data_IF_153458070570
#
_entry.id   IF_153458070570
#
_cell.length_a   1.000
_cell.length_b   1.000
_cell.length_c   1.000
_cell.angle_alpha   90.00
_cell.angle_beta   90.00
_cell.angle_gamma   90.00
#
_symmetry.space_group_name_H-M   'P 1'
#
loop_
_entity.id
_entity.type
_entity.pdbx_description
1 polymer ?
#
# COMPACT_ATOMS: atom_id res chain seq x y z
N UNK A 1 -6.70 -33.17 -10.97
CA UNK A 1 -7.94 -31.59 -11.53
C UNK A 1 -7.06 -30.52 -10.72
N UNK A 2 -6.44 -30.12 -11.16
CA UNK A 2 -5.80 -28.86 -10.84
C UNK A 2 -6.66 -27.72 -10.32
N UNK A 3 -6.94 -26.91 -9.91
CA UNK A 3 -7.65 -26.10 -9.04
C UNK A 3 -6.62 -24.64 -9.72
N UNK A 4 -7.29 -24.01 -10.49
CA UNK A 4 -6.66 -23.02 -10.85
C UNK A 4 -6.84 -21.96 -10.11
N UNK A 5 -5.73 -21.36 -9.11
CA UNK A 5 -5.92 -20.37 -7.99
C UNK A 5 -6.25 -19.39 -9.56
N UNK A 6 -7.88 -18.67 -9.18
CA UNK A 6 -7.70 -17.12 -9.99
C UNK A 6 -7.00 -16.00 -9.16
N UNK A 7 -5.71 -15.99 -9.71
CA UNK A 7 -5.12 -14.88 -9.54
C UNK A 7 -5.70 -13.58 -9.61
N UNK A 8 -5.54 -12.65 -8.47
CA UNK A 8 -5.98 -11.50 -9.33
C UNK A 8 -5.48 -10.59 -10.36
N UNK A 9 -5.94 -11.01 -11.49
CA UNK A 9 -5.34 -10.49 -12.69
C UNK A 9 -5.06 -8.39 -12.43
N UNK A 10 -4.47 -8.53 -12.52
CA UNK A 10 -3.92 -6.78 -12.60
C UNK A 10 -3.24 -6.43 -11.17
N UNK A 11 -3.71 -6.69 -10.64
CA UNK A 11 -3.18 -6.43 -8.80
C UNK A 11 -1.87 -6.68 -8.75
N UNK A 12 -1.11 -5.00 -7.83
CA UNK A 12 -0.15 -5.24 -7.71
C UNK A 12 0.27 -5.34 -6.21
N UNK A 13 0.89 -6.23 -5.50
CA UNK A 13 0.88 -6.27 -4.31
C UNK A 13 2.12 -6.46 -3.37
N UNK A 14 3.07 -5.10 -2.83
CA UNK A 14 4.39 -5.59 -2.59
C UNK A 14 4.39 -5.67 -1.22
N UNK A 15 5.37 -6.63 -0.62
CA UNK A 15 5.57 -6.74 0.87
C UNK A 15 7.18 -6.37 0.63
N UNK A 16 6.94 -5.16 1.67
CA UNK A 16 8.35 -4.64 1.77
C UNK A 16 8.94 -4.91 2.81
N UNK A 17 10.46 -5.27 2.32
CA UNK A 17 11.35 -5.71 3.30
C UNK A 17 11.13 -7.55 3.54
N UNK A 18 10.52 -8.06 2.33
CA UNK A 18 10.25 -9.50 2.31
C UNK A 18 11.31 -10.10 1.55
N UNK A 19 11.80 -11.02 1.92
CA UNK A 19 12.80 -12.12 0.95
C UNK A 19 12.11 -12.21 -0.09
N UNK A 20 11.60 -13.12 -0.21
CA UNK A 20 10.49 -14.06 -1.52
C UNK A 20 9.18 -13.80 -0.84
N UNK A 21 8.84 -13.58 -2.57
CA UNK A 21 7.28 -13.39 -2.80
C UNK A 21 5.86 -14.76 -2.54
N UNK A 22 5.04 -14.35 -1.80
CA UNK A 22 4.06 -15.45 -1.80
C UNK A 22 3.20 -15.41 -2.40
N UNK A 23 2.22 -16.39 -2.69
CA UNK A 23 0.37 -15.97 -2.54
C UNK A 23 0.03 -16.75 -1.20
N UNK A 24 -1.25 -15.22 -0.74
CA UNK A 24 -1.80 -15.04 0.68
C UNK A 24 -2.65 -16.66 0.58
N UNK A 25 -2.51 -17.51 1.41
CA UNK A 25 -3.77 -18.58 1.31
C UNK A 25 -4.49 -18.37 1.63
N UNK A 26 -5.45 -16.91 2.34
CA UNK A 26 -6.71 -16.69 2.10
C UNK A 26 -7.30 -16.28 1.28
N UNK A 27 -6.76 -14.36 0.75
CA UNK A 27 -7.15 -13.74 -0.37
C UNK A 27 -6.95 -14.11 -1.50
N UNK A 28 -5.96 -14.85 -1.81
CA UNK A 28 -5.15 -15.86 -3.24
C UNK A 28 -4.68 -14.84 -4.05
N UNK A 29 -4.13 -13.82 -3.26
CA UNK A 29 -3.18 -12.38 -3.65
C UNK A 29 -1.55 -12.69 -3.70
N UNK A 30 -1.01 -12.29 -4.66
CA UNK A 30 0.53 -12.40 -5.00
C UNK A 30 0.73 -11.40 -4.18
N UNK A 31 1.95 -11.51 -3.23
CA UNK A 31 2.74 -10.40 -2.75
C UNK A 31 3.82 -10.89 -3.12
N UNK A 32 4.77 -9.64 -3.53
CA UNK A 32 6.12 -9.85 -4.31
C UNK A 32 7.23 -8.75 -3.32
N UNK A 33 8.24 -9.84 -3.38
CA UNK A 33 9.54 -8.39 -2.55
C UNK A 33 8.94 -7.23 -3.48
N UNK A 34 10.21 -6.17 -2.68
CA UNK A 34 9.76 -4.72 -2.76
C UNK A 34 11.61 -4.81 -3.42
N UNK A 35 12.73 -5.15 -3.91
CA UNK A 35 13.89 -5.07 -4.33
C UNK A 35 13.46 -4.94 -5.91
N UNK A 36 12.93 -5.40 -6.57
CA UNK A 36 12.68 -4.67 -8.25
C UNK A 36 12.16 -2.94 -8.07
N UNK A 37 11.24 -2.29 -6.67
CA UNK A 37 10.77 -1.56 -7.44
C UNK A 37 11.57 -0.55 -6.21
N UNK A 38 13.10 -0.75 -5.88
CA UNK A 38 13.31 0.19 -4.83
C UNK A 38 15.02 -0.29 -4.85
N UNK A 39 16.21 0.32 -4.29
CA UNK A 39 17.39 0.24 -4.50
C UNK A 39 18.12 0.69 -3.06
N UNK A 40 17.63 1.25 -2.29
CA UNK A 40 17.66 2.39 -0.92
C UNK A 40 17.17 1.65 0.32
N UNK A 41 17.12 1.77 1.22
CA UNK A 41 16.61 1.68 2.69
C UNK A 41 17.24 -0.04 2.99
N UNK A 42 16.70 -0.61 4.04
CA UNK A 42 16.89 -1.16 5.31
C UNK A 42 16.05 -2.12 5.14
N UNK A 43 15.71 -3.82 4.94
CA UNK A 43 15.31 -4.19 5.28
C UNK A 43 14.97 -4.53 6.95
N UNK A 44 14.08 -4.83 8.19
CA UNK A 44 13.62 -5.51 9.15
C UNK A 44 12.41 -6.18 9.33
N UNK A 45 12.61 -6.75 10.39
CA UNK A 45 11.08 -7.63 10.96
C UNK A 45 11.01 -6.95 12.28
N UNK A 46 9.12 -6.97 12.44
CA UNK A 46 9.04 -6.14 13.62
C UNK A 46 9.46 -6.81 14.62
N UNK A 47 9.51 -6.51 15.81
CA UNK A 47 9.79 -6.80 17.41
C UNK A 47 8.38 -8.05 17.38
N UNK A 48 9.25 -9.15 18.22
CA UNK A 48 8.46 -10.47 18.13
C UNK A 48 7.21 -10.22 18.97
N UNK A 49 7.24 -9.15 19.63
CA UNK A 49 5.87 -9.02 20.89
C UNK A 49 4.88 -8.37 19.89
N UNK A 50 4.80 -7.78 18.80
CA UNK A 50 4.69 -6.70 17.54
C UNK A 50 4.40 -7.68 16.14
N UNK A 51 4.49 -9.02 16.37
CA UNK A 51 4.26 -10.02 15.36
C UNK A 51 2.56 -9.99 14.69
N UNK A 52 1.93 -10.17 13.75
CA UNK A 52 1.04 -9.56 13.04
C UNK A 52 0.64 -11.13 12.68
N UNK A 53 -0.99 -11.86 12.33
CA UNK A 53 -1.28 -12.95 11.60
C UNK A 53 -0.78 -12.55 10.21
N UNK A 54 -0.77 -11.11 9.54
CA UNK A 54 -0.94 -11.11 8.34
C UNK A 54 0.37 -10.68 7.80
N UNK A 55 1.18 -11.64 6.89
CA UNK A 55 2.45 -12.18 6.86
C UNK A 55 3.17 -10.47 6.21
N UNK A 56 1.87 -9.79 5.39
CA UNK A 56 2.72 -8.13 4.76
C UNK A 56 3.02 -7.02 5.66
N UNK A 57 2.99 -7.61 7.21
CA UNK A 57 2.75 -6.70 7.71
C UNK A 57 4.25 -7.15 9.11
N UNK A 58 4.67 -8.20 8.94
CA UNK A 58 5.62 -8.60 9.86
C UNK A 58 7.07 -8.15 9.15
N UNK A 59 7.14 -7.64 8.12
CA UNK A 59 8.21 -7.15 7.66
C UNK A 59 7.80 -5.73 7.50
N UNK A 60 8.93 -4.89 7.38
CA UNK A 60 9.07 -3.46 6.83
C UNK A 60 10.38 -2.89 5.37
N UNK A 61 10.57 -2.44 5.16
CA UNK A 61 11.51 -1.46 4.49
C UNK A 61 11.52 0.06 5.36
N UNK A 62 13.44 0.17 5.82
CA UNK A 62 13.10 1.62 6.76
C UNK A 62 13.79 2.57 5.56
N UNK A 63 14.00 3.40 5.63
CA UNK A 63 14.80 4.87 5.10
C UNK A 63 15.58 5.73 6.19
N UNK A 64 16.69 5.14 6.63
CA UNK A 64 17.32 5.76 7.55
C UNK A 64 18.14 6.73 6.56
N UNK A 65 18.36 6.90 5.82
CA UNK A 65 18.97 7.45 5.00
C UNK A 65 18.15 8.22 3.90
N UNK A 66 18.60 9.55 3.26
CA UNK A 66 17.99 9.76 2.03
C UNK A 66 16.86 11.13 2.69
N UNK A 67 16.39 12.20 1.77
CA UNK A 67 15.46 12.96 1.82
C UNK A 67 14.38 12.35 1.61
N UNK A 68 14.19 11.33 0.57
CA UNK A 68 13.03 11.51 -0.68
C UNK A 68 13.70 9.94 -0.99
N UNK A 69 13.02 9.09 -0.79
CA UNK A 69 13.25 7.81 -1.19
C UNK A 69 11.68 7.02 -1.62
N UNK A 70 11.92 6.39 -3.05
CA UNK A 70 10.45 6.42 -3.99
C UNK A 70 10.72 5.10 -4.26
N UNK A 71 9.27 4.49 -4.69
CA UNK A 71 9.36 2.84 -5.06
C UNK A 71 8.89 3.55 -6.57
N UNK A 72 9.54 3.28 -7.48
CA UNK A 72 9.11 3.08 -9.21
C UNK A 72 8.70 2.15 -9.65
N UNK A 73 7.04 1.84 -9.56
CA UNK A 73 6.21 0.74 -9.47
C UNK A 73 5.70 0.92 -11.22
N UNK A 74 6.12 -0.12 -12.09
CA UNK A 74 5.91 0.04 -13.33
C UNK A 74 4.33 -1.07 -13.25
N UNK A 75 3.82 0.11 -14.19
CA UNK A 75 2.20 -0.61 -14.44
C UNK A 75 1.71 -0.51 -15.40
N UNK A 76 2.80 -1.01 -16.40
CA UNK A 76 2.78 -1.13 -18.12
C UNK A 76 3.15 -2.79 -18.33
N UNK A 77 3.71 -3.53 -17.33
CA UNK A 77 3.95 -5.30 -17.31
C UNK A 77 2.63 -5.47 -17.02
N UNK A 78 2.57 -6.76 -17.17
CA UNK A 78 1.40 -7.43 -16.12
C UNK A 78 -0.02 -6.92 -16.74
N UNK A 79 -0.99 -7.58 -15.63
CA UNK A 79 -2.68 -7.13 -16.26
C UNK A 79 -3.09 -5.72 -15.84
N UNK A 80 -1.68 -4.46 -15.10
CA UNK A 80 -2.12 -3.17 -15.13
C UNK A 80 -2.87 -2.40 -16.30
N UNK A 81 -3.83 -1.55 -16.02
CA UNK A 81 -4.16 -0.75 -16.91
C UNK A 81 -2.98 0.66 -17.89
N UNK A 82 -1.88 0.27 -17.62
CA UNK A 82 -1.01 1.48 -17.70
C UNK A 82 -1.10 2.84 -17.62
N UNK A 83 -0.08 3.68 -18.15
CA UNK A 83 -0.78 5.25 -18.34
C UNK A 83 -2.44 5.19 -18.93
N UNK A 84 -2.93 6.22 -17.78
CA UNK A 84 -4.03 6.45 -18.08
C UNK A 84 -5.66 5.50 -17.45
N UNK A 85 -5.05 4.74 -16.92
CA UNK A 85 -5.28 3.81 -15.77
C UNK A 85 -5.81 4.31 -14.58
N UNK A 86 -6.84 3.98 -13.99
CA UNK A 86 -7.50 4.28 -12.63
C UNK A 86 -7.01 3.26 -11.62
N UNK A 87 -6.18 3.68 -10.75
CA UNK A 87 -5.92 2.89 -9.35
C UNK A 87 -6.75 3.33 -8.06
N UNK A 88 -6.89 2.47 -7.26
CA UNK A 88 -6.47 2.26 -6.05
C UNK A 88 -5.46 2.11 -5.78
N UNK A 89 -4.52 2.68 -4.94
CA UNK A 89 -3.44 2.88 -4.59
C UNK A 89 -3.03 3.13 -2.98
N UNK A 90 -2.66 1.95 -2.31
CA UNK A 90 -2.88 2.04 -0.94
C UNK A 90 -1.68 1.88 -0.43
N UNK A 91 -1.03 2.53 0.84
CA UNK A 91 0.20 2.37 1.20
C UNK A 91 -0.17 2.08 3.15
N UNK A 92 0.61 0.41 3.34
CA UNK A 92 0.12 0.13 4.55
C UNK A 92 1.53 0.08 5.59
N UNK A 93 1.58 0.84 6.67
CA UNK A 93 2.31 1.30 7.96
C UNK A 93 1.94 0.94 8.87
N UNK A 94 2.92 -0.30 9.45
CA UNK A 94 2.95 -1.44 10.86
C UNK A 94 4.53 -0.92 11.34
N UNK A 95 4.69 0.04 12.80
CA UNK A 95 6.03 -0.16 12.80
C UNK A 95 6.52 -1.13 13.77
N UNK A 96 5.64 -2.03 14.25
CA UNK A 96 6.09 -3.09 15.47
C UNK A 96 7.20 -2.78 16.06
N UNK A 97 7.90 -1.55 16.31
CA UNK A 97 8.50 -1.10 17.13
C UNK A 97 10.32 -1.88 16.84
N UNK A 98 10.17 -1.87 15.60
CA UNK A 98 10.98 -2.80 14.42
C UNK A 98 12.66 -2.21 14.99
N UNK A 99 13.05 -1.35 15.14
CA UNK A 99 14.13 -0.40 15.85
C UNK A 99 14.32 -0.40 17.58
N UNK A 100 13.81 -1.25 18.32
CA UNK A 100 13.38 -1.08 19.37
C UNK A 100 13.33 0.52 19.96
N UNK A 101 13.64 1.03 19.61
CA UNK A 101 13.17 2.88 20.13
C UNK A 101 11.63 3.05 20.29
N UNK A 102 11.29 2.44 20.38
CA UNK A 102 9.57 2.67 20.83
C UNK A 102 8.89 3.93 20.76
N UNK A 103 9.36 4.95 19.54
CA UNK A 103 9.19 6.12 18.90
C UNK A 103 8.49 5.72 17.69
N UNK A 104 7.24 5.62 17.31
CA UNK A 104 6.73 5.85 15.86
C UNK A 104 6.94 7.26 15.30
N UNK A 105 7.74 7.11 13.86
CA UNK A 105 8.42 8.30 13.20
C UNK A 105 6.87 8.97 12.35
N UNK A 106 7.39 10.26 12.22
CA UNK A 106 6.53 10.96 11.37
C UNK A 106 6.97 11.21 10.24
N UNK A 107 6.68 11.50 9.27
CA UNK A 107 7.34 11.71 7.78
C UNK A 107 5.71 12.12 6.71
N UNK A 108 6.33 12.36 5.31
CA UNK A 108 5.28 12.69 4.52
C UNK A 108 5.39 11.75 3.36
N UNK A 109 4.26 11.35 2.94
CA UNK A 109 3.82 10.23 1.78
C UNK A 109 3.34 11.05 0.66
N UNK A 110 4.04 10.96 -0.25
CA UNK A 110 4.17 11.39 -1.93
C UNK A 110 3.73 10.50 -3.04
N UNK A 111 2.58 10.92 -3.73
CA UNK A 111 2.52 9.94 -4.95
C UNK A 111 2.61 10.96 -6.07
N UNK A 112 3.76 10.94 -6.74
CA UNK A 112 5.04 11.32 -7.62
C UNK A 112 5.84 12.88 -7.02
N UNK A 113 5.17 13.79 -7.16
CA UNK A 113 5.34 14.58 -7.10
C UNK A 113 3.97 15.60 -5.68
N UNK A 114 3.10 15.00 -5.72
CA UNK A 114 1.83 15.46 -4.60
C UNK A 114 1.96 14.88 -3.35
N UNK A 115 1.99 15.47 -2.54
CA UNK A 115 1.85 15.35 -1.39
C UNK A 115 0.61 14.33 -1.21
N UNK A 116 0.34 13.45 -0.77
CA UNK A 116 -0.84 12.59 -0.75
C UNK A 116 -0.72 12.35 1.17
N UNK A 117 -0.59 12.28 1.81
CA UNK A 117 -0.27 12.21 3.89
C UNK A 117 0.52 12.86 4.22
N UNK A 118 0.40 13.40 5.68
CA UNK A 118 1.52 13.79 6.74
C UNK A 118 0.93 12.21 7.21
N UNK A 119 1.89 10.64 7.23
CA UNK A 119 2.07 9.77 8.01
C UNK A 119 2.37 9.91 9.33
N UNK A 120 1.29 9.89 10.33
CA UNK A 120 1.22 10.14 12.02
C UNK A 120 1.40 8.55 12.13
N UNK A 121 2.66 7.46 12.25
CA UNK A 121 2.24 6.13 12.51
C UNK A 121 2.07 6.35 13.89
N UNK A 122 1.56 5.15 14.10
CA UNK A 122 0.97 4.70 15.68
C UNK A 122 1.76 3.00 16.08
N UNK A 123 1.05 2.34 16.97
CA UNK A 123 1.75 1.29 17.48
C UNK A 123 0.46 0.13 16.39
N UNK A 124 -0.49 0.44 15.85
CA UNK A 124 -1.75 0.30 14.97
C UNK A 124 -1.61 0.28 13.78
N UNK A 125 -1.59 -0.80 12.69
CA UNK A 125 -1.33 -0.54 11.26
C UNK A 125 -2.26 0.59 11.04
N UNK A 126 -1.44 1.22 10.00
CA UNK A 126 -2.43 2.59 9.47
C UNK A 126 -2.27 2.87 7.85
N UNK A 127 -3.27 2.59 7.27
CA UNK A 127 -3.16 2.64 5.80
C UNK A 127 -3.62 3.70 5.52
N UNK A 128 -3.00 4.30 3.63
CA UNK A 128 -3.32 5.64 3.60
C UNK A 128 -4.00 4.74 2.16
N UNK A 129 -5.17 5.53 1.59
CA UNK A 129 -5.44 4.98 0.20
C UNK A 129 -6.04 6.46 -0.61
N UNK A 130 -5.36 6.43 -1.85
CA UNK A 130 -5.65 7.31 -2.71
C UNK A 130 -6.20 6.49 -4.35
N UNK A 131 -6.93 6.97 -5.02
CA UNK A 131 -7.06 7.18 -6.13
C UNK A 131 -6.87 7.78 -7.12
N UNK A 132 -6.08 7.38 -7.78
CA UNK A 132 -5.59 8.07 -9.82
C UNK A 132 -5.63 7.96 -10.65
N UNK A 133 -5.57 8.24 -11.61
CA UNK A 133 -5.60 8.16 -13.07
C UNK A 133 -4.08 8.33 -12.98
N UNK A 134 -3.20 7.13 -14.13
CA UNK A 134 -1.38 7.01 -13.88
C UNK A 134 -1.17 8.09 -15.06
N UNK A 135 -0.55 8.62 -14.89
CA UNK A 135 0.08 9.96 -16.21
C UNK A 135 1.09 9.45 -16.87
N UNK A 136 1.90 7.96 -16.18
CA UNK A 136 2.90 7.77 -17.06
C UNK A 136 2.61 5.90 -17.30
N UNK A 137 3.51 5.25 -17.40
CA UNK A 137 3.69 3.94 -16.99
C UNK A 137 4.03 3.03 -15.79
N UNK A 138 4.25 4.58 -14.88
CA UNK A 138 4.88 4.24 -13.48
C UNK A 138 4.64 4.97 -12.05
N UNK A 139 3.77 4.34 -11.67
CA UNK A 139 3.08 4.86 -10.27
C UNK A 139 4.79 5.34 -9.15
N UNK A 140 4.88 6.13 -8.96
CA UNK A 140 6.08 6.29 -7.69
C UNK A 140 5.46 6.77 -6.57
N UNK A 141 5.81 6.10 -6.03
CA UNK A 141 4.99 6.29 -4.27
C UNK A 141 6.55 6.53 -3.83
N UNK A 142 6.97 8.04 -2.83
CA UNK A 142 7.84 8.62 -2.17
C UNK A 142 7.59 8.55 -0.91
N UNK A 143 8.91 8.28 0.26
CA UNK A 143 8.04 8.82 1.80
C UNK A 143 9.79 9.57 2.15
N UNK A 144 9.36 10.82 2.41
CA UNK A 144 10.18 12.05 2.47
C UNK A 144 10.18 12.39 4.07
N UNK A 145 11.66 12.47 4.27
CA UNK A 145 11.75 12.29 6.02
C UNK A 145 11.81 13.56 5.96
N UNK A 146 10.91 13.64 7.61
CA UNK A 146 11.18 15.35 7.75
C UNK A 146 11.65 16.04 9.03
N UNK A 147 12.58 14.93 9.30
CA UNK A 147 13.61 14.56 10.85
C UNK A 147 12.21 14.36 11.78
N UNK A 148 11.49 13.94 12.00
CA UNK A 148 11.31 12.76 12.78
C UNK A 148 10.72 11.55 13.03
N UNK A 149 11.75 11.08 13.15
CA UNK A 149 11.90 9.86 12.97
C UNK A 149 12.49 8.89 11.36
N UNK A 150 12.31 7.77 11.57
CA UNK A 150 12.71 6.79 10.08
C UNK A 150 11.84 6.66 9.61
N UNK A 151 11.58 7.05 7.75
CA UNK A 151 10.30 6.32 7.05
C UNK A 151 10.45 5.13 7.57
N UNK A 152 9.49 4.58 6.98
CA UNK A 152 9.56 2.97 6.75
C UNK A 152 8.04 2.86 5.98
N UNK A 153 8.31 1.96 5.46
CA UNK A 153 6.57 0.94 4.92
C UNK A 153 6.38 -0.29 5.24
N UNK A 154 5.37 -1.17 4.70
CA UNK A 154 5.40 -2.41 5.26
C UNK A 154 4.56 -2.83 3.78
N UNK A 155 3.71 -2.14 3.12
CA UNK A 155 3.05 -2.76 2.16
C UNK A 155 3.04 -1.62 1.57
N UNK A 156 2.60 -2.08 -0.17
CA UNK A 156 2.56 -1.40 -1.54
C UNK A 156 1.29 -2.31 -1.78
N UNK A 157 -0.04 -1.44 -2.39
CA UNK A 157 -1.34 -2.09 -3.07
C UNK A 157 -1.84 -1.28 -4.24
N UNK A 158 -1.51 -1.87 -5.05
CA UNK A 158 -2.15 -1.31 -6.84
C UNK A 158 -3.28 -2.02 -7.05
N UNK A 159 -4.31 -1.26 -6.80
CA UNK A 159 -5.63 -2.17 -7.45
C UNK A 159 -6.19 -1.38 -8.67
N UNK A 160 -6.02 -2.00 -10.07
CA UNK A 160 -7.06 -1.24 -11.12
C UNK A 160 -8.16 -1.47 -11.01
N UNK A 161 -9.14 -0.29 -11.12
CA UNK A 161 -10.35 0.25 -11.12
C UNK A 161 -11.08 0.50 -13.00
N UNK A 162 -12.41 0.03 -12.73
CA UNK A 162 -12.63 0.31 -13.70
C UNK A 162 -13.28 2.27 -13.74
N UNK A 163 -12.83 2.51 -15.04
CA UNK A 163 -13.09 4.06 -15.47
C UNK A 163 -14.12 4.58 -14.90
N UNK A 164 -15.48 3.82 -14.89
CA UNK A 164 -16.54 4.52 -14.53
C UNK A 164 -16.83 4.83 -12.62
N UNK A 165 -15.82 3.87 -12.03
CA UNK A 165 -15.63 4.49 -10.39
C UNK A 165 -14.77 5.54 -10.65
N UNK A 166 -15.66 6.32 -9.69
CA UNK A 166 -14.97 7.38 -8.56
C UNK A 166 -14.54 8.47 -10.11
N UNK A 167 -15.79 9.07 -11.34
CA UNK A 167 -15.44 9.57 -11.93
C UNK A 167 -14.84 11.42 -11.58
N UNK A 168 -14.68 11.39 -10.44
CA UNK A 168 -14.06 12.35 -9.72
C UNK A 168 -12.61 12.63 -9.87
N UNK A 169 -12.12 11.28 -9.75
CA UNK A 169 -10.52 11.11 -9.83
C UNK A 169 -10.37 11.65 -11.21
N UNK A 170 -9.03 12.44 -11.99
CA UNK A 170 -8.85 12.87 -13.19
C UNK A 170 -7.20 12.60 -12.96
N UNK A 171 -6.72 12.47 -14.41
CA UNK A 171 -5.18 12.92 -14.29
C UNK A 171 -4.85 13.77 -13.50
N UNK A 172 -5.49 15.13 -13.29
CA UNK A 172 -5.07 16.11 -12.28
C UNK A 172 -5.71 16.06 -10.86
N UNK A 173 -6.28 15.29 -10.58
CA UNK A 173 -7.58 15.16 -9.35
C UNK A 173 -7.10 13.82 -8.89
N UNK A 174 -6.47 13.31 -7.87
CA UNK A 174 -6.94 12.05 -6.98
C UNK A 174 -7.76 12.05 -5.82
N UNK A 175 -8.18 11.61 -5.51
CA UNK A 175 -9.03 11.05 -3.92
C UNK A 175 -8.42 10.41 -2.85
N UNK A 176 -8.60 10.95 -2.11
CA UNK A 176 -7.74 10.26 -0.70
C UNK A 176 -8.93 9.59 -0.02
N UNK A 177 -9.03 8.49 0.60
CA UNK A 177 -9.85 8.14 1.54
C UNK A 177 -10.31 8.70 2.35
N UNK A 178 -11.43 9.32 2.91
CA UNK A 178 -11.65 9.65 4.33
C UNK A 178 -12.36 9.14 5.48
N UNK A 179 -13.45 8.00 4.94
CA UNK A 179 -14.20 7.11 5.53
C UNK A 179 -14.56 6.23 4.13
N UNK A 180 -14.19 4.92 4.81
CA UNK A 180 -15.05 3.67 4.50
C UNK A 180 -15.99 3.18 5.05
N UNK A 181 -17.52 3.04 4.84
CA UNK A 181 -18.31 2.20 5.85
C UNK A 181 -18.67 1.10 5.51
N UNK A 182 -19.13 -0.19 5.77
CA UNK A 182 -20.40 -1.04 5.23
C UNK A 182 -21.54 -0.72 6.31
N UNK A 183 -22.41 -0.87 5.36
CA UNK A 183 -24.20 -0.21 5.89
C UNK A 183 -25.22 -1.63 6.20
N UNK A 184 -24.01 -2.79 5.28
CA UNK A 184 -24.45 -4.02 5.34
C UNK A 184 -24.79 -4.63 6.38
N UNK A 185 -26.12 -4.88 7.48
CA UNK A 185 -26.23 -5.42 8.65
C UNK A 185 -25.95 -7.44 8.58
N UNK A 186 -24.66 -7.54 9.31
CA UNK A 186 -24.81 -9.12 9.81
C UNK A 186 -25.69 -9.48 10.13
N UNK A 187 -27.21 -9.54 10.04
CA UNK A 187 -28.30 -10.21 9.80
C UNK A 187 -29.32 -10.67 8.79
N UNK A 188 -29.36 -11.42 8.13
CA UNK A 188 -30.76 -11.41 7.64
C UNK A 188 -31.98 -10.38 8.69
N UNK A 189 -32.49 -9.27 8.12
CA UNK A 189 -33.36 -9.10 8.43
C UNK A 189 -33.98 -7.53 6.75
N UNK A 190 -35.41 -8.28 6.31
CA UNK A 190 -35.79 -7.29 5.37
C UNK A 190 -36.19 -6.16 6.05
N UNK A 191 -36.11 -4.98 5.95
CA UNK A 191 -36.34 -3.28 5.79
C UNK A 191 -36.91 -3.34 4.63
N UNK A 192 -38.19 -3.64 4.83
CA UNK A 192 -39.18 -2.53 3.68
C UNK A 192 -39.88 -1.57 5.02
N UNK A 193 -39.63 -0.25 4.57
CA UNK A 193 -40.78 0.84 4.33
C UNK A 193 -40.83 2.39 4.02
N UNK A 194 -41.68 2.53 3.65
CA UNK A 194 -42.75 3.57 2.59
C UNK A 194 -41.17 5.04 2.78
#
# INVERSE_FOLDING_TARGET
>A
MVTQLLLRVGFISIDCGCNEGYVDGTTTIEYKSDDQYISTGETHHVSPEYNQDWRALQTLRSFPTGVRNCYDIDISSGSGKGKGGKYLVRAVFYYGNYDGQNSPPEFDLYVGVNLWAVVETRYNDTAFELIMVARTETVSVCLVNTGKGTPYISTIELRPLSDALYPAATSNTSLTLQARSNFASATEDVIRKR
#
